data_IF_711697333770
#
_entry.id   IF_711697333770
#
_cell.length_a   1.000
_cell.length_b   1.000
_cell.length_c   1.000
_cell.angle_alpha   90.00
_cell.angle_beta   90.00
_cell.angle_gamma   90.00
#
_symmetry.space_group_name_H-M   'P 1'
#
loop_
_entity.id
_entity.type
_entity.pdbx_description
1 polymer ?
#
# COMPACT_ATOMS: atom_id res chain seq x y z
N UNK A 1 -1.61 1.20 -20.03
CA UNK A 1 -1.04 -0.09 -19.09
C UNK A 1 -1.92 -0.16 -17.48
N UNK A 2 -2.12 -0.83 -16.88
CA UNK A 2 -3.55 -1.19 -16.04
C UNK A 2 -2.81 -2.09 -14.81
N UNK A 3 -3.27 -2.00 -14.02
CA UNK A 3 -3.22 -1.82 -12.44
C UNK A 3 -3.86 -4.09 -12.60
N UNK A 4 -2.90 -5.08 -12.09
CA UNK A 4 -3.34 -5.68 -12.20
C UNK A 4 -3.35 -6.73 -10.87
N UNK A 5 -4.53 -7.28 -10.56
CA UNK A 5 -4.53 -7.59 -9.33
C UNK A 5 -4.49 -9.59 -9.28
N UNK A 6 -3.48 -9.86 -8.68
CA UNK A 6 -2.62 -11.50 -8.32
C UNK A 6 -4.44 -12.26 -8.52
N UNK A 7 -4.87 -13.27 -8.80
CA UNK A 7 -5.95 -13.64 -8.37
C UNK A 7 -6.99 -13.13 -9.25
N UNK A 8 -7.50 -12.65 -9.63
CA UNK A 8 -8.79 -11.68 -10.16
C UNK A 8 -7.72 -11.42 -11.98
N UNK A 9 -8.62 -12.03 -12.77
CA UNK A 9 -8.46 -11.74 -13.92
C UNK A 9 -6.91 -12.27 -14.63
N UNK A 10 -6.62 -13.34 -13.85
CA UNK A 10 -5.37 -14.34 -14.21
C UNK A 10 -4.74 -14.64 -12.54
N UNK A 11 -3.63 -15.91 -13.13
CA UNK A 11 -2.26 -15.83 -11.68
C UNK A 11 -0.92 -15.38 -12.50
N UNK A 12 -0.59 -14.66 -11.70
CA UNK A 12 1.08 -13.78 -11.71
C UNK A 12 1.79 -14.65 -10.86
N UNK A 13 3.57 -14.96 -11.92
CA UNK A 13 4.36 -15.69 -10.89
C UNK A 13 4.89 -14.71 -9.00
N UNK A 14 4.78 -15.03 -9.07
CA UNK A 14 5.13 -14.53 -7.47
C UNK A 14 6.63 -14.02 -7.13
N UNK A 15 7.27 -12.91 -6.97
CA UNK A 15 8.44 -12.56 -6.80
C UNK A 15 8.66 -13.17 -5.53
N UNK A 16 9.97 -13.80 -5.64
CA UNK A 16 11.05 -13.84 -4.66
C UNK A 16 11.05 -13.06 -3.89
N UNK A 17 10.49 -13.04 -2.79
CA UNK A 17 10.51 -11.67 -1.09
C UNK A 17 11.50 -12.50 -0.37
N UNK A 18 12.53 -11.96 -0.45
CA UNK A 18 13.62 -12.64 0.69
C UNK A 18 13.10 -12.33 2.30
N UNK A 19 12.26 -12.08 2.45
CA UNK A 19 11.41 -11.72 3.93
C UNK A 19 11.22 -12.72 4.80
N UNK A 20 11.93 -12.64 5.89
CA UNK A 20 11.86 -13.57 7.24
C UNK A 20 9.82 -13.81 7.77
N UNK A 21 9.21 -12.61 7.65
CA UNK A 21 8.15 -12.66 8.37
C UNK A 21 7.09 -12.65 7.56
N UNK A 22 7.28 -12.37 6.15
CA UNK A 22 5.68 -12.94 5.25
C UNK A 22 6.31 -12.89 3.66
N UNK A 23 5.15 -13.60 2.86
CA UNK A 23 5.55 -13.71 1.56
C UNK A 23 4.34 -13.41 0.58
N UNK A 24 4.43 -12.93 -0.45
CA UNK A 24 2.92 -12.11 -1.62
C UNK A 24 2.54 -13.98 -1.82
N UNK A 25 1.39 -13.73 -1.84
CA UNK A 25 0.22 -14.71 -2.55
C UNK A 25 -0.74 -14.08 -3.41
N UNK A 26 -1.30 -14.82 -3.80
CA UNK A 26 -2.74 -14.37 -5.37
C UNK A 26 -3.71 -13.99 -4.15
N UNK A 27 -4.62 -12.90 -4.30
CA UNK A 27 -5.57 -13.06 -3.59
C UNK A 27 -6.74 -13.90 -4.28
N UNK A 28 -7.53 -14.63 -2.77
CA UNK A 28 -9.04 -15.61 -2.89
C UNK A 28 -9.93 -15.20 -3.96
N UNK A 29 -9.79 -13.97 -4.30
CA UNK A 29 -11.27 -13.79 -5.42
C UNK A 29 -11.32 -11.88 -5.13
N UNK A 30 -12.72 -11.21 -5.93
CA UNK A 30 -12.96 -10.03 -5.67
C UNK A 30 -13.14 -9.60 -4.37
N UNK A 31 -13.59 -10.65 -3.62
CA UNK A 31 -14.36 -10.14 -1.90
C UNK A 31 -13.60 -11.03 -1.08
N UNK A 32 -12.92 -10.11 0.11
CA UNK A 32 -12.29 -10.87 1.67
C UNK A 32 -13.41 -11.17 2.38
N UNK A 33 -13.44 -11.81 2.64
CA UNK A 33 -14.40 -12.76 4.46
C UNK A 33 -14.17 -12.21 5.41
N UNK A 34 -14.09 -12.11 6.38
CA UNK A 34 -13.51 -12.10 7.92
C UNK A 34 -14.50 -12.25 8.44
N UNK A 35 -14.29 -12.89 9.69
CA UNK A 35 -14.94 -12.77 11.30
C UNK A 35 -14.44 -10.77 12.10
N UNK A 36 -15.55 -10.33 12.44
CA UNK A 36 -15.44 -9.09 13.22
C UNK A 36 -16.27 -9.93 14.55
N UNK A 37 -15.38 -9.42 15.71
CA UNK A 37 -15.40 -9.92 17.10
C UNK A 37 -16.30 -8.50 17.80
N UNK A 38 -17.81 -8.93 17.83
CA UNK A 38 -18.70 -7.16 18.34
C UNK A 38 -18.87 -7.68 19.91
N UNK A 39 -18.77 -6.18 20.30
CA UNK A 39 -18.40 -5.71 22.06
C UNK A 39 -19.48 -6.28 22.90
N UNK A 40 -20.26 -7.29 22.33
CA UNK A 40 -21.46 -8.43 23.19
C UNK A 40 -21.03 -9.80 22.95
N UNK A 41 -19.36 -9.87 22.50
CA UNK A 41 -18.48 -11.59 22.57
C UNK A 41 -18.96 -12.43 21.49
N UNK A 42 -20.04 -12.00 20.15
CA UNK A 42 -20.44 -12.63 19.43
C UNK A 42 -19.97 -12.68 18.08
N UNK A 43 -19.68 -12.78 17.54
CA UNK A 43 -19.03 -12.99 15.85
C UNK A 43 -19.94 -12.90 14.89
N UNK A 44 -19.43 -11.70 13.71
CA UNK A 44 -20.21 -11.90 12.88
C UNK A 44 -19.37 -12.04 11.47
N UNK A 45 -19.48 -12.67 10.45
CA UNK A 45 -19.16 -13.04 8.99
C UNK A 45 -19.10 -11.72 8.53
N UNK A 46 -18.37 -10.86 8.38
CA UNK A 46 -18.72 -9.72 7.40
C UNK A 46 -17.92 -10.08 5.75
N UNK A 47 -18.10 -9.73 4.75
CA UNK A 47 -17.40 -9.59 3.80
C UNK A 47 -17.28 -8.41 2.96
N UNK A 48 -16.11 -7.81 2.33
CA UNK A 48 -15.71 -6.48 1.65
C UNK A 48 -15.51 -6.85 0.20
N UNK A 49 -15.73 -5.81 -0.81
CA UNK A 49 -15.68 -6.08 -2.29
C UNK A 49 -14.13 -5.15 -1.92
N UNK A 50 -13.23 -5.74 -2.01
CA UNK A 50 -11.55 -5.50 -1.84
C UNK A 50 -11.57 -4.82 -3.64
N UNK A 51 -11.94 -5.80 -3.95
CA UNK A 51 -11.60 -5.31 -6.11
C UNK A 51 -12.24 -3.69 -5.93
N UNK A 52 -13.77 -3.66 -6.13
CA UNK A 52 -13.95 -2.25 -5.39
C UNK A 52 -13.03 -1.42 -4.85
N UNK A 53 -12.28 -1.64 -3.50
CA UNK A 53 -11.91 -0.80 -2.98
C UNK A 53 -10.75 -0.40 -3.44
N UNK A 54 -10.09 -1.38 -3.90
CA UNK A 54 -8.49 -1.39 -4.75
C UNK A 54 -9.24 -0.42 -6.48
N UNK A 55 -10.17 -0.44 -6.57
CA UNK A 55 -10.38 0.28 -7.91
C UNK A 55 -10.52 1.58 -7.97
N UNK A 56 -11.43 2.04 -6.53
CA UNK A 56 -11.30 3.46 -6.34
C UNK A 56 -9.82 3.98 -5.92
N UNK A 57 -9.00 3.85 -4.94
CA UNK A 57 -7.96 3.93 -4.49
C UNK A 57 -7.16 4.23 -5.60
N UNK A 58 -7.26 3.10 -7.14
CA UNK A 58 -6.41 3.54 -8.15
C UNK A 58 -6.70 4.61 -8.96
N UNK A 59 -8.23 4.96 -8.43
CA UNK A 59 -8.48 6.01 -10.16
C UNK A 59 -8.61 7.16 -9.17
N UNK A 60 -8.05 7.16 -7.56
CA UNK A 60 -7.97 8.47 -7.19
C UNK A 60 -6.45 8.54 -7.50
N UNK A 61 -5.45 7.57 -7.69
CA UNK A 61 -3.97 7.94 -8.04
C UNK A 61 -4.05 8.78 -9.63
N UNK A 62 -4.83 7.58 -10.37
CA UNK A 62 -4.88 7.83 -11.77
C UNK A 62 -5.57 9.45 -12.16
N UNK A 63 -6.61 9.89 -11.80
CA UNK A 63 -7.27 10.66 -12.37
C UNK A 63 -7.12 11.90 -10.96
N UNK A 64 -6.21 11.91 -10.15
CA UNK A 64 -6.14 12.95 -9.46
C UNK A 64 -4.98 13.33 -9.07
N UNK A 65 -4.10 12.44 -8.44
CA UNK A 65 -2.39 12.57 -8.05
C UNK A 65 -1.80 12.21 -8.81
N UNK A 66 -1.82 11.41 -10.19
CA UNK A 66 -0.91 11.85 -11.28
C UNK A 66 -1.73 12.99 -12.61
N UNK A 67 -2.44 13.28 -12.33
CA UNK A 67 -2.43 14.82 -12.79
C UNK A 67 -2.27 15.83 -11.82
N UNK A 68 -2.07 15.61 -10.94
CA UNK A 68 -1.20 16.96 -9.58
C UNK A 68 0.18 17.12 -10.19
N UNK A 69 0.20 18.30 -10.50
CA UNK A 69 1.55 18.83 -11.10
C UNK A 69 2.99 18.60 -9.85
N UNK A 70 2.27 18.92 -8.72
CA UNK A 70 3.48 19.05 -7.70
C UNK A 70 3.87 17.50 -7.49
N UNK A 71 2.85 16.45 -7.18
CA UNK A 71 3.46 15.39 -7.64
C UNK A 71 4.05 14.92 -8.43
N UNK A 72 3.56 14.97 -9.55
CA UNK A 72 4.51 14.94 -10.79
C UNK A 72 6.13 15.41 -10.54
N UNK A 73 6.13 16.33 -10.40
CA UNK A 73 7.19 17.01 -9.56
C UNK A 73 8.10 16.61 -8.42
N UNK A 74 7.61 16.41 -7.62
CA UNK A 74 8.36 15.04 -6.24
C UNK A 74 8.62 14.18 -6.89
N UNK A 75 7.99 13.11 -7.78
CA UNK A 75 8.05 12.27 -8.24
C UNK A 75 9.23 11.89 -9.69
N UNK A 76 9.80 12.74 -10.42
CA UNK A 76 11.01 13.34 -10.91
C UNK A 76 12.28 13.65 -9.55
N UNK A 77 12.35 13.71 -8.44
CA UNK A 77 12.86 13.91 -8.00
C UNK A 77 14.14 12.33 -7.57
N UNK A 78 13.21 11.54 -7.77
CA UNK A 78 13.49 10.16 -6.85
C UNK A 78 14.31 9.69 -8.23
N UNK A 79 15.70 8.68 -7.58
CA UNK A 79 16.55 7.95 -8.24
C UNK A 79 16.11 7.62 -9.77
N UNK A 80 14.71 7.07 -9.98
CA UNK A 80 14.67 7.11 -11.73
C UNK A 80 14.40 8.26 -12.49
N UNK A 81 14.09 9.51 -11.82
CA UNK A 81 13.41 10.65 -12.45
C UNK A 81 11.89 10.80 -13.24
N UNK A 82 11.56 10.13 -13.28
CA UNK A 82 10.35 9.53 -13.93
C UNK A 82 9.50 9.92 -12.79
N UNK A 83 7.89 11.05 -13.33
CA UNK A 83 7.15 11.33 -13.16
C UNK A 83 6.02 10.26 -12.22
N UNK A 84 4.97 10.63 -12.00
CA UNK A 84 4.19 9.48 -11.20
C UNK A 84 2.94 8.94 -12.65
N UNK A 85 2.59 9.89 -13.34
CA UNK A 85 2.29 9.26 -14.69
C UNK A 85 3.17 8.07 -15.45
N UNK A 86 4.18 8.93 -15.35
CA UNK A 86 5.22 7.78 -16.39
C UNK A 86 5.25 6.37 -15.42
N UNK A 87 5.74 6.58 -14.34
CA UNK A 87 5.41 5.23 -13.45
C UNK A 87 4.49 4.32 -13.57
N UNK A 88 3.23 4.97 -13.91
CA UNK A 88 1.98 4.46 -13.93
C UNK A 88 1.79 3.76 -15.47
N UNK A 89 2.02 4.40 -16.18
CA UNK A 89 2.98 3.56 -17.66
C UNK A 89 3.51 3.11 -18.60
N UNK A 90 4.83 2.69 -17.79
CA UNK A 90 6.07 2.30 -18.38
C UNK A 90 5.62 0.44 -17.85
N UNK A 91 4.94 0.17 -17.18
CA UNK A 91 4.33 -1.56 -16.95
C UNK A 91 3.25 -1.37 -16.26
N UNK A 92 2.75 -3.00 -16.32
CA UNK A 92 2.09 -3.47 -15.55
C UNK A 92 2.65 -3.48 -14.03
N UNK A 93 1.20 -2.53 -12.93
CA UNK A 93 1.78 -2.90 -11.44
C UNK A 93 0.80 -3.98 -10.88
N UNK A 94 1.56 -4.84 -10.38
CA UNK A 94 0.96 -6.11 -9.98
C UNK A 94 0.54 -5.87 -8.75
N UNK A 95 -0.71 -6.04 -7.83
CA UNK A 95 -1.14 -6.63 -6.62
C UNK A 95 -0.76 -7.80 -6.16
N UNK A 96 -0.71 -7.88 -4.73
CA UNK A 96 -0.42 -9.33 -4.67
C UNK A 96 -1.04 -9.07 -3.19
N UNK A 97 -1.39 -10.25 -2.19
CA UNK A 97 -1.59 -10.08 -0.97
C UNK A 97 -0.58 -10.51 -0.01
N UNK A 98 -0.10 -9.76 1.05
CA UNK A 98 0.81 -10.20 2.31
C UNK A 98 0.27 -11.66 2.81
N UNK A 99 1.10 -12.37 2.64
CA UNK A 99 0.56 -13.89 3.81
C UNK A 99 1.66 -13.98 4.78
N UNK A 100 1.06 -13.99 6.14
CA UNK A 100 2.25 -14.55 7.00
C UNK A 100 3.35 -15.56 6.81
N UNK A 101 4.29 -16.04 6.90
CA UNK A 101 4.86 -17.04 6.92
C UNK A 101 4.62 -18.49 8.27
N UNK A 102 5.23 -19.20 7.89
CA UNK A 102 4.80 -20.08 9.60
C UNK A 102 5.48 -19.62 10.50
N UNK A 103 4.77 -19.13 12.05
CA UNK A 103 5.22 -18.69 13.14
C UNK A 103 4.91 -17.41 13.47
N UNK A 104 4.50 -16.38 12.46
CA UNK A 104 3.56 -15.34 12.29
C UNK A 104 1.87 -15.07 11.93
N UNK A 105 2.04 -13.82 12.38
CA UNK A 105 0.78 -13.45 12.20
C UNK A 105 0.13 -12.62 11.33
N UNK A 106 -1.00 -12.04 11.37
CA UNK A 106 -0.89 -10.76 10.06
C UNK A 106 -0.99 -9.71 10.58
N UNK A 107 -0.79 -9.62 12.27
CA UNK A 107 -0.15 -8.30 13.02
C UNK A 107 1.27 -7.84 12.63
N UNK A 108 1.77 -8.99 12.62
CA UNK A 108 3.70 -9.06 11.82
C UNK A 108 3.53 -8.63 10.42
N UNK A 109 2.66 -8.29 9.89
CA UNK A 109 2.54 -7.96 7.92
C UNK A 109 2.87 -6.54 8.30
N UNK A 110 4.02 -5.65 7.28
CA UNK A 110 3.83 -4.43 7.20
C UNK A 110 2.36 -3.97 6.30
N UNK A 111 2.10 -2.76 6.42
CA UNK A 111 0.81 -2.19 5.44
C UNK A 111 1.12 -2.49 4.38
N UNK A 112 2.43 -2.37 4.10
CA UNK A 112 2.52 -2.76 1.83
C UNK A 112 4.14 -3.06 1.91
N UNK A 113 4.40 -3.88 1.11
CA UNK A 113 6.04 -4.28 0.66
C UNK A 113 6.18 -3.74 -0.93
N UNK A 114 7.10 -3.26 -1.52
CA UNK A 114 7.53 -3.45 -3.23
C UNK A 114 8.78 -4.40 -3.17
N UNK A 115 8.03 -5.17 -4.34
CA UNK A 115 9.35 -5.59 -5.20
C UNK A 115 9.68 -5.83 -6.12
N UNK A 116 10.01 -4.69 -6.91
CA UNK A 116 10.10 -4.10 -8.15
C UNK A 116 8.68 -3.31 -8.59
N UNK A 117 8.17 -4.14 -9.75
CA UNK A 117 6.47 -3.61 -10.03
C UNK A 117 5.55 -4.29 -9.48
N UNK A 118 6.20 -5.46 -8.41
CA UNK A 118 4.97 -6.17 -7.42
C UNK A 118 4.86 -5.41 -6.29
N UNK A 119 3.88 -5.07 -5.57
CA UNK A 119 3.28 -4.46 -4.58
C UNK A 119 2.30 -5.46 -3.57
N UNK A 120 2.93 -5.47 -2.72
CA UNK A 120 1.90 -6.50 -1.92
C UNK A 120 1.65 -5.38 -0.75
N UNK A 121 0.28 -6.08 -0.65
CA UNK A 121 -0.91 -5.43 0.24
C UNK A 121 -1.15 -6.04 1.65
N UNK A 122 -1.08 -5.73 2.65
CA UNK A 122 -1.96 -6.35 4.48
C UNK A 122 -3.50 -6.14 3.99
N UNK A 123 -3.83 -7.34 3.67
CA UNK A 123 -5.18 -7.63 3.88
C UNK A 123 -5.97 -6.76 4.74
N UNK A 124 -5.33 -6.07 5.65
CA UNK A 124 -6.38 -5.45 7.01
C UNK A 124 -6.43 -4.12 6.29
N UNK A 125 -5.73 -3.41 5.20
CA UNK A 125 -5.95 -2.28 4.31
C UNK A 125 -6.93 -2.36 4.11
N UNK A 126 -8.00 -3.39 3.27
CA UNK A 126 -9.20 -3.64 2.36
C UNK A 126 -9.95 -3.86 3.70
N UNK A 127 -9.79 -3.90 5.12
CA UNK A 127 -10.92 -3.59 5.80
C UNK A 127 -11.03 -2.60 6.35
N UNK A 128 -10.32 -2.00 7.13
CA UNK A 128 -9.74 -1.19 7.94
C UNK A 128 -9.88 0.71 6.87
N UNK A 129 -10.52 1.14 7.11
CA UNK A 129 -10.83 2.99 6.11
C UNK A 129 -9.80 3.57 6.52
N UNK A 130 -9.48 3.09 7.83
CA UNK A 130 -8.51 4.42 8.39
C UNK A 130 -7.28 5.25 7.98
N UNK A 131 -6.50 4.14 7.43
CA UNK A 131 -5.09 3.99 6.87
C UNK A 131 -5.31 4.68 5.35
N UNK A 132 -6.37 4.43 5.08
CA UNK A 132 -6.66 4.62 3.34
C UNK A 132 -5.79 3.95 2.59
N UNK A 133 -6.13 3.47 1.38
CA UNK A 133 -5.67 2.42 0.20
C UNK A 133 -4.78 3.43 -0.24
N UNK A 134 -5.24 4.10 -1.00
CA UNK A 134 -4.63 5.55 -2.29
C UNK A 134 -3.83 5.88 -1.35
N UNK A 135 -3.10 6.54 -0.23
CA UNK A 135 -1.68 6.62 0.22
C UNK A 135 -1.19 5.52 0.34
N UNK A 136 -1.20 4.51 0.86
CA UNK A 136 -0.62 3.45 0.96
C UNK A 136 0.25 3.08 -0.69
N UNK A 137 -1.14 2.64 -1.53
CA UNK A 137 0.18 2.38 -2.85
C UNK A 137 0.64 3.84 -3.46
N UNK A 138 0.74 5.17 -3.06
CA UNK A 138 1.42 5.82 -3.38
C UNK A 138 3.08 6.00 -2.87
N UNK A 139 2.85 5.86 -1.80
CA UNK A 139 4.21 5.04 -0.94
C UNK A 139 4.82 4.38 -1.59
N UNK A 140 3.94 3.59 -2.03
CA UNK A 140 4.79 1.94 -3.09
C UNK A 140 5.29 2.14 -3.83
N UNK A 141 4.47 3.33 -4.90
CA UNK A 141 4.77 3.93 -6.26
C UNK A 141 5.84 4.61 -6.07
N UNK A 142 5.86 5.30 -5.12
CA UNK A 142 7.16 6.00 -5.10
C UNK A 142 8.56 5.03 -4.84
N UNK A 143 8.67 4.16 -3.95
CA UNK A 143 9.67 3.08 -4.19
C UNK A 143 9.69 2.20 -5.80
N UNK A 144 8.82 2.33 -6.84
CA UNK A 144 8.41 1.54 -7.98
C UNK A 144 9.30 3.08 -8.93
N UNK A 145 9.16 3.85 -8.05
CA UNK A 145 10.28 5.20 -8.61
C UNK A 145 11.33 5.06 -8.20
N UNK A 146 12.19 4.83 -7.16
CA UNK A 146 13.10 4.53 -7.20
C UNK A 146 13.56 5.27 -5.45
N UNK A 147 12.08 5.27 -4.61
CA UNK A 147 12.36 5.97 -3.33
C UNK A 147 13.28 4.90 -2.75
N UNK A 148 14.30 4.79 -1.68
CA UNK A 148 14.86 4.02 -1.03
C UNK A 148 14.02 3.54 0.00
N UNK A 149 14.33 2.19 -0.02
CA UNK A 149 13.87 0.75 1.34
C UNK A 149 14.68 0.92 2.26
N UNK A 150 15.78 1.90 2.48
CA UNK A 150 16.83 1.81 3.74
C UNK A 150 15.94 2.34 4.98
N UNK A 151 15.99 1.92 6.00
CA UNK A 151 15.30 2.38 7.46
C UNK A 151 16.47 3.11 8.14
N UNK A 152 17.79 3.04 7.66
CA UNK A 152 18.63 4.01 8.37
C UNK A 152 18.28 5.48 8.26
N UNK A 153 18.16 6.06 9.03
CA UNK A 153 18.00 7.41 9.86
C UNK A 153 19.32 8.56 9.13
N UNK A 154 19.80 8.20 9.14
CA UNK A 154 21.02 8.63 8.10
C UNK A 154 21.19 8.86 6.65
N UNK A 155 20.26 8.17 5.58
CA UNK A 155 20.15 7.88 4.56
C UNK A 155 18.69 9.29 4.58
N UNK A 156 19.24 10.51 3.74
CA UNK A 156 18.32 11.54 3.08
C UNK A 156 17.12 11.38 2.72
N UNK A 157 17.59 10.05 1.97
CA UNK A 157 16.31 9.32 1.24
C UNK A 157 15.59 8.58 1.74
N UNK A 158 15.08 8.01 3.30
CA UNK A 158 14.58 7.30 3.85
C UNK A 158 13.33 6.99 4.05
N UNK A 159 12.70 8.90 3.99
CA UNK A 159 11.94 9.11 4.20
C UNK A 159 11.07 9.79 2.48
N UNK A 160 11.83 8.90 1.83
CA UNK A 160 11.65 9.70 0.32
C UNK A 160 9.54 9.21 -0.16
N UNK A 161 9.27 8.04 0.08
CA UNK A 161 8.26 7.62 0.18
C UNK A 161 7.03 8.48 1.04
N UNK A 162 7.44 8.51 1.86
CA UNK A 162 6.74 9.72 3.17
C UNK A 162 6.46 10.96 2.16
N UNK A 163 7.53 11.40 1.67
CA UNK A 163 7.38 12.86 1.48
C UNK A 163 6.28 12.84 0.08
N UNK A 164 6.49 11.67 -0.51
CA UNK A 164 5.16 11.92 -1.47
C UNK A 164 4.08 11.85 -1.57
N UNK A 165 3.80 11.55 -0.51
CA UNK A 165 2.21 11.74 0.37
C UNK A 165 1.53 13.27 0.35
N UNK A 166 2.61 14.02 0.82
CA UNK A 166 2.92 15.31 1.07
C UNK A 166 2.59 16.06 -0.35
N UNK A 167 3.00 15.75 -1.31
CA UNK A 167 2.96 16.10 -2.85
C UNK A 167 1.89 15.38 -3.44
N UNK A 168 1.16 14.37 -2.89
CA UNK A 168 -0.04 13.73 -3.80
C UNK A 168 -0.81 13.51 -3.16
N UNK A 169 -1.70 15.03 -2.55
CA UNK A 169 -2.77 14.88 -1.94
C UNK A 169 -2.85 14.58 -0.84
N UNK A 170 -2.19 13.76 -0.37
CA UNK A 170 -2.73 12.36 0.77
C UNK A 170 -1.99 13.29 2.00
N UNK A 171 -1.93 14.82 2.07
CA UNK A 171 -0.86 15.42 3.67
C UNK A 171 -1.80 15.20 4.67
N UNK A 172 -2.91 15.10 4.32
CA UNK A 172 -4.16 15.45 5.81
C UNK A 172 -4.66 13.72 6.10
N UNK A 173 -3.92 13.14 5.11
CA UNK A 173 -3.92 11.72 5.84
C UNK A 173 -2.72 10.91 6.47
N UNK A 174 -1.36 11.90 6.31
CA UNK A 174 -0.84 11.15 6.83
C UNK A 174 0.42 12.41 7.58
N UNK A 175 1.57 11.67 8.57
CA UNK A 175 2.22 12.12 9.58
C UNK A 175 3.41 12.18 8.82
N UNK A 176 4.10 12.61 8.01
CA UNK A 176 5.14 13.01 7.23
C UNK A 176 6.47 12.61 8.01
N UNK A 177 6.53 12.57 9.20
CA UNK A 177 7.59 12.16 10.23
C UNK A 177 8.01 10.95 10.64
N UNK A 178 6.97 9.82 10.22
CA UNK A 178 6.61 8.91 10.93
C UNK A 178 7.78 7.88 9.59
N UNK A 179 8.57 7.75 10.17
CA UNK A 179 9.87 6.53 8.99
C UNK A 179 9.21 4.94 9.16
N UNK A 180 8.81 4.70 7.63
CA UNK A 180 8.42 3.31 7.74
C UNK A 180 7.06 2.78 8.47
N UNK A 181 5.97 3.79 8.73
CA UNK A 181 5.05 3.53 9.21
C UNK A 181 3.58 4.49 8.68
N UNK A 182 2.74 4.47 7.64
CA UNK A 182 1.58 5.11 7.67
C UNK A 182 0.43 5.78 9.05
N UNK A 183 1.10 6.27 9.48
CA UNK A 183 0.65 6.33 10.73
C UNK A 183 -0.58 8.12 10.01
N UNK A 184 -2.01 8.06 10.73
CA UNK A 184 -2.77 9.06 10.19
C UNK A 184 -2.30 10.18 11.39
N UNK A 185 -2.48 11.76 11.04
CA UNK A 185 -2.62 12.76 11.65
C UNK A 185 -3.74 12.67 12.07
N UNK A 186 -3.82 11.79 13.44
CA UNK A 186 -5.36 12.35 13.95
C UNK A 186 -5.95 11.42 15.03
N UNK A 187 -5.30 9.83 15.35
CA UNK A 187 -5.81 9.12 16.17
C UNK A 187 -5.09 9.03 17.55
N UNK A 188 -5.83 10.39 18.04
CA UNK A 188 -6.29 10.48 19.81
C UNK A 188 -7.17 10.10 20.36
N UNK A 189 -6.83 8.78 20.37
CA UNK A 189 -8.18 7.49 21.18
C UNK A 189 -7.51 6.91 21.53
N UNK A 190 -7.92 6.56 22.69
CA UNK A 190 -7.29 5.39 23.81
C UNK A 190 -7.43 4.05 22.97
N UNK A 191 -6.12 3.23 23.20
CA UNK A 191 -6.45 1.85 22.91
C UNK A 191 -7.24 1.20 24.78
N UNK A 192 -8.11 0.78 24.58
CA UNK A 192 -8.64 -0.38 25.09
C UNK A 192 -8.42 -1.62 24.91
N UNK A 193 -7.88 -2.28 25.48
CA UNK A 193 -7.00 -3.63 25.41
C UNK A 193 -8.92 -4.69 25.11
#
# INVERSE_FOLDING_TARGET
MALRINGIGGKYILPNVLRSKYRFSAFDGPTLTYRESLPNGRSQVKSVNMKRKIDVAWEFITKRAAAHTPCNNYFKTLLRRKSLKEVLVEGDIVLHCLVPKDGYTLADLPDACTAGRDIGINPYLLIDDKIGLAPVLIHELAHVAGASTNPDPYDKQSLAAEKALLHCLCSKQYRPEAIGSIQIQGSGGSRIV
#
